data_IF_551506440929
#
_entry.id   IF_551506440929
#
_cell.length_a   1.000
_cell.length_b   1.000
_cell.length_c   1.000
_cell.angle_alpha   90.00
_cell.angle_beta   90.00
_cell.angle_gamma   90.00
#
_symmetry.space_group_name_H-M   'P 1'
#
loop_
_entity.id
_entity.type
_entity.pdbx_description
1 polymer ?
#
# COMPACT_ATOMS: atom_id res chain seq x y z
N UNK A 1 1.47 -14.94 -9.07
CA UNK A 1 2.51 -15.35 -9.75
C UNK A 1 2.19 -14.81 -11.70
N UNK A 2 1.15 -15.24 -12.18
CA UNK A 2 0.78 -14.74 -13.30
C UNK A 2 0.26 -13.46 -13.51
N UNK A 3 -0.83 -12.90 -12.76
CA UNK A 3 -0.93 -11.66 -12.75
C UNK A 3 -0.21 -10.11 -12.34
N UNK A 4 1.36 -10.02 -11.82
CA UNK A 4 2.39 -9.54 -11.92
C UNK A 4 3.03 -9.44 -12.98
N UNK A 5 2.80 -10.64 -13.71
CA UNK A 5 3.95 -10.87 -15.26
C UNK A 5 2.94 -9.70 -15.95
N UNK A 6 1.23 -10.28 -15.61
CA UNK A 6 0.18 -9.29 -17.07
C UNK A 6 0.06 -7.98 -16.66
N UNK A 7 0.56 -7.35 -15.17
CA UNK A 7 0.89 -6.02 -14.74
C UNK A 7 1.88 -5.62 -15.43
N UNK A 8 3.15 -6.38 -15.60
CA UNK A 8 4.34 -5.52 -15.77
C UNK A 8 4.51 -5.86 -17.68
N UNK A 9 3.32 -6.39 -18.41
CA UNK A 9 3.50 -6.73 -19.43
C UNK A 9 2.37 -5.17 -20.22
N UNK A 10 1.48 -4.79 -19.17
CA UNK A 10 0.39 -4.03 -19.77
C UNK A 10 1.34 -2.68 -19.38
N UNK A 11 2.29 -2.53 -18.25
CA UNK A 11 3.28 -1.28 -17.92
C UNK A 11 3.91 -1.08 -18.90
N UNK A 12 4.61 -2.18 -19.61
CA UNK A 12 5.72 -2.13 -20.69
C UNK A 12 5.01 -1.64 -22.35
N UNK A 13 3.93 -1.76 -22.25
CA UNK A 13 3.08 -0.93 -23.18
C UNK A 13 2.93 0.05 -23.35
N UNK A 14 2.06 0.26 -21.84
CA UNK A 14 1.67 1.70 -21.61
C UNK A 14 2.95 2.87 -21.92
N UNK A 15 4.40 2.39 -21.30
CA UNK A 15 5.61 2.72 -21.62
C UNK A 15 5.83 3.19 -23.11
N UNK A 16 5.46 2.60 -23.82
CA UNK A 16 5.57 2.44 -25.80
C UNK A 16 5.28 3.90 -26.01
N UNK A 17 3.93 4.68 -25.47
CA UNK A 17 3.38 5.37 -25.44
C UNK A 17 3.63 7.03 -24.54
N UNK A 18 4.08 6.38 -23.70
CA UNK A 18 4.51 8.03 -22.15
C UNK A 18 5.72 8.21 -21.96
N UNK A 19 6.79 7.26 -22.13
CA UNK A 19 8.30 7.18 -21.73
C UNK A 19 8.76 7.82 -23.00
N UNK A 20 9.40 9.22 -23.00
CA UNK A 20 10.49 9.50 -23.87
C UNK A 20 11.54 8.31 -24.48
N UNK A 21 11.83 8.01 -25.89
CA UNK A 21 12.63 7.49 -26.29
C UNK A 21 13.74 7.30 -25.58
N UNK A 22 14.61 8.22 -25.37
CA UNK A 22 15.98 8.46 -25.11
C UNK A 22 16.09 7.88 -23.46
N UNK A 23 14.73 7.61 -22.70
CA UNK A 23 14.61 7.31 -21.38
C UNK A 23 14.09 6.01 -21.27
N UNK A 24 13.53 5.48 -22.20
CA UNK A 24 12.56 4.36 -21.96
C UNK A 24 13.93 2.68 -21.40
N UNK A 25 15.21 2.96 -21.76
CA UNK A 25 15.93 1.67 -20.82
C UNK A 25 16.05 1.84 -19.36
N UNK A 26 16.33 3.31 -19.11
CA UNK A 26 16.12 3.82 -17.59
C UNK A 26 14.83 3.65 -16.91
N UNK A 27 13.35 3.64 -17.87
CA UNK A 27 12.35 3.06 -16.76
C UNK A 27 11.92 1.99 -16.84
N UNK A 28 13.10 1.16 -18.10
CA UNK A 28 12.79 -0.54 -18.33
C UNK A 28 13.84 -1.09 -16.83
N UNK A 29 15.05 -0.57 -16.23
CA UNK A 29 15.46 -0.60 -15.25
C UNK A 29 14.57 -0.41 -13.92
N UNK A 30 13.62 0.80 -14.01
CA UNK A 30 12.98 0.39 -12.67
C UNK A 30 11.46 -0.36 -12.51
N UNK A 31 11.37 -0.62 -13.27
CA UNK A 31 10.48 -1.32 -13.68
C UNK A 31 10.86 -2.90 -13.44
N UNK A 32 12.58 -3.40 -13.62
CA UNK A 32 12.95 -4.74 -13.33
C UNK A 32 13.04 -4.53 -11.85
N UNK A 33 13.31 -3.76 -11.30
CA UNK A 33 14.05 -3.19 -9.41
C UNK A 33 12.47 -3.96 -9.19
N UNK A 34 11.56 -3.04 -9.17
CA UNK A 34 10.15 -3.24 -8.74
C UNK A 34 9.18 -4.62 -9.43
N UNK A 35 9.77 -5.53 -9.97
CA UNK A 35 9.27 -6.70 -10.83
C UNK A 35 8.25 -7.69 -9.61
N UNK A 36 8.39 -7.28 -8.56
CA UNK A 36 7.63 -8.58 -7.86
C UNK A 36 6.82 -7.75 -6.62
N UNK A 37 6.78 -6.62 -6.89
CA UNK A 37 6.46 -5.59 -5.86
C UNK A 37 5.03 -4.85 -6.13
N UNK A 38 3.98 -5.90 -5.99
CA UNK A 38 2.74 -4.83 -5.96
C UNK A 38 2.43 -3.42 -6.02
N UNK A 39 2.95 -2.91 -4.55
CA UNK A 39 2.64 -1.67 -5.07
C UNK A 39 3.35 -0.72 -6.03
N UNK A 40 4.60 -0.81 -5.87
CA UNK A 40 5.26 -0.04 -7.05
C UNK A 40 4.84 -0.32 -8.27
N UNK A 41 4.58 -1.86 -8.44
CA UNK A 41 3.88 -2.16 -9.95
C UNK A 41 2.70 -1.20 -10.39
N UNK A 42 1.36 -1.29 -9.28
CA UNK A 42 0.21 -0.21 -8.95
C UNK A 42 0.93 1.05 -9.68
N UNK A 43 1.25 1.83 -9.06
CA UNK A 43 2.23 2.87 -9.03
C UNK A 43 2.42 3.44 -10.45
N UNK A 44 3.22 2.19 -10.91
CA UNK A 44 3.90 2.08 -12.14
C UNK A 44 2.67 2.54 -13.60
N UNK A 45 1.70 1.39 -13.30
CA UNK A 45 0.79 1.05 -14.19
C UNK A 45 0.19 2.40 -13.92
N UNK A 46 -0.97 3.43 -13.42
CA UNK A 46 -1.54 4.30 -12.80
C UNK A 46 -0.79 5.26 -13.81
N UNK A 47 0.85 5.87 -13.16
CA UNK A 47 1.39 6.51 -13.76
C UNK A 47 1.07 6.44 -15.16
N UNK A 48 1.51 5.54 -16.03
CA UNK A 48 2.46 5.33 -17.46
C UNK A 48 0.69 5.10 -18.00
N UNK A 49 -0.20 4.84 -17.60
CA UNK A 49 -1.86 5.06 -17.89
C UNK A 49 -2.92 6.00 -17.99
N UNK A 50 -2.13 7.04 -17.05
CA UNK A 50 -2.77 8.31 -16.75
C UNK A 50 -1.74 9.38 -16.49
N UNK A 51 -0.92 9.80 -17.34
CA UNK A 51 -0.05 11.07 -17.36
C UNK A 51 -0.84 11.65 -17.02
N UNK A 52 -0.24 12.47 -15.41
CA UNK A 52 -0.34 13.34 -14.85
C UNK A 52 -1.01 14.85 -15.37
N UNK A 53 -0.21 15.00 -16.85
CA UNK A 53 0.58 16.30 -17.68
C UNK A 53 0.29 16.44 -19.17
N UNK A 54 -0.08 15.24 -19.41
CA UNK A 54 -0.66 14.22 -20.66
C UNK A 54 1.05 14.86 -21.86
N UNK A 55 1.64 15.08 -21.40
CA UNK A 55 2.96 14.68 -21.97
C UNK A 55 4.05 13.26 -21.85
N UNK A 56 5.11 13.24 -22.81
CA UNK A 56 6.00 12.17 -22.22
C UNK A 56 6.67 11.86 -21.06
N UNK A 57 6.86 11.12 -20.29
CA UNK A 57 7.14 11.32 -19.04
C UNK A 57 7.64 10.24 -18.43
N UNK A 58 8.67 9.99 -17.89
CA UNK A 58 8.70 8.76 -17.21
C UNK A 58 9.31 8.72 -15.70
N UNK A 59 9.36 7.29 -15.10
CA UNK A 59 9.65 7.30 -13.38
C UNK A 59 10.87 7.48 -13.43
N UNK A 60 11.63 7.76 -12.57
CA UNK A 60 13.28 8.07 -12.30
C UNK A 60 13.22 6.58 -10.95
N UNK A 61 12.90 7.30 -10.05
CA UNK A 61 12.29 6.91 -8.61
C UNK A 61 11.17 7.04 -7.88
N UNK A 62 10.53 5.95 -7.29
CA UNK A 62 9.80 5.90 -6.40
C UNK A 62 10.36 6.42 -5.12
N UNK A 63 9.81 7.51 -4.16
CA UNK A 63 9.96 7.79 -2.14
C UNK A 63 9.06 7.80 -1.97
N UNK A 64 9.59 7.52 -0.46
CA UNK A 64 8.45 6.88 0.34
C UNK A 64 8.24 8.37 1.23
N UNK A 65 6.59 8.75 1.15
CA UNK A 65 6.53 10.31 1.86
C UNK A 65 5.92 10.08 3.14
N UNK A 66 5.01 8.60 3.56
CA UNK A 66 4.64 8.06 4.30
C UNK A 66 4.05 6.77 4.53
N UNK A 67 4.13 6.46 5.28
CA UNK A 67 3.47 5.25 5.75
C UNK A 67 2.61 5.05 7.07
N UNK A 68 1.28 4.06 7.37
CA UNK A 68 0.71 4.03 8.19
C UNK A 68 -0.09 3.03 8.09
N UNK A 69 -0.15 1.65 8.90
CA UNK A 69 -1.33 0.68 8.86
C UNK A 69 -1.15 0.04 7.38
N UNK A 70 -0.31 -0.21 6.99
CA UNK A 70 0.08 -0.52 5.19
C UNK A 70 -0.66 0.35 4.21
N UNK A 71 -0.70 1.32 4.68
CA UNK A 71 -1.52 2.52 3.76
C UNK A 71 -0.31 3.30 3.45
N UNK A 72 0.12 3.42 2.15
CA UNK A 72 1.50 4.16 1.18
C UNK A 72 0.97 5.49 0.75
N UNK A 73 1.79 6.37 1.37
CA UNK A 73 1.72 7.81 0.56
C UNK A 73 3.47 8.03 0.02
N UNK A 74 3.50 8.07 -1.67
CA UNK A 74 4.68 7.18 -2.15
C UNK A 74 4.84 8.95 -3.33
N UNK A 75 5.50 9.47 -3.61
CA UNK A 75 5.66 10.27 -4.70
C UNK A 75 6.67 9.67 -6.22
N UNK A 76 5.79 9.44 -6.84
CA UNK A 76 6.64 9.08 -8.15
C UNK A 76 7.45 10.76 -8.59
N UNK A 77 9.16 10.01 -8.72
CA UNK A 77 9.30 10.98 -9.25
C UNK A 77 10.41 11.30 -10.61
N UNK A 78 9.66 12.12 -11.26
CA UNK A 78 9.80 12.20 -12.78
C UNK A 78 10.90 12.79 -13.57
N UNK A 79 11.02 12.75 -14.34
CA UNK A 79 12.18 13.80 -15.39
C UNK A 79 11.53 15.14 -15.58
N UNK A 80 10.12 15.83 -15.69
CA UNK A 80 9.85 17.31 -15.60
C UNK A 80 8.97 17.49 -14.22
N UNK A 81 8.75 16.40 -13.00
CA UNK A 81 7.85 16.95 -12.09
C UNK A 81 7.68 15.54 -10.89
N UNK A 82 7.41 15.93 -10.03
CA UNK A 82 6.96 14.56 -8.83
C UNK A 82 5.20 14.68 -8.62
N UNK A 83 4.86 13.55 -8.31
CA UNK A 83 3.03 13.12 -8.44
C UNK A 83 3.19 12.49 -7.09
N UNK A 84 2.19 13.07 -5.55
CA UNK A 84 1.43 11.86 -5.00
C UNK A 84 0.72 11.02 -5.00
N UNK A 85 0.89 9.65 -4.94
CA UNK A 85 -0.19 8.61 -4.72
C UNK A 85 -0.25 8.25 -3.13
N UNK A 86 -1.70 7.71 -3.60
CA UNK A 86 -1.83 7.39 -2.16
C UNK A 86 -2.27 5.86 -2.66
N UNK A 87 -1.66 4.31 -2.16
CA UNK A 87 -2.26 3.23 -2.17
C UNK A 87 -2.33 1.97 -1.09
N UNK A 88 -2.86 2.07 -1.04
CA UNK A 88 -4.16 0.91 0.13
C UNK A 88 -4.44 -0.83 -0.57
N UNK A 89 -5.08 -1.03 0.18
CA UNK A 89 -5.39 -2.36 -0.07
C UNK A 89 -6.72 -2.61 -1.29
N UNK A 90 -7.26 -0.78 -1.00
CA UNK A 90 -8.78 -0.50 -1.85
C UNK A 90 -8.72 -0.26 -3.34
N UNK A 91 -7.10 0.10 -3.28
CA UNK A 91 -6.70 0.85 -4.86
C UNK A 91 -5.48 1.94 -4.28
N UNK A 92 -5.16 2.80 -5.89
CA UNK A 92 -4.05 3.41 -5.77
C UNK A 92 -5.24 4.32 -6.07
N UNK A 93 -5.29 6.06 -5.71
CA UNK A 93 -5.15 7.76 -5.86
C UNK A 93 -4.02 8.46 -6.20
N UNK A 94 -4.98 9.11 -6.99
CA UNK A 94 -3.80 10.57 -7.75
C UNK A 94 -4.00 11.91 -6.97
N UNK A 95 -2.97 12.37 -6.08
CA UNK A 95 -2.96 13.74 -5.27
C UNK A 95 -2.73 14.85 -5.70
N UNK A 96 -2.17 15.09 -6.79
CA UNK A 96 -1.78 16.07 -7.61
C UNK A 96 0.18 15.42 -7.88
N UNK A 97 0.41 17.00 -8.27
CA UNK A 97 1.98 17.24 -8.47
C UNK A 97 2.06 17.70 -7.41
N UNK A 98 3.58 17.59 -6.48
CA UNK A 98 4.18 17.72 -5.09
C UNK A 98 3.97 19.61 -4.96
N UNK A 99 4.50 19.94 -6.16
CA UNK A 99 4.28 21.83 -5.78
C UNK A 99 2.50 22.15 -5.92
N UNK A 100 1.58 20.96 -6.22
CA UNK A 100 -0.11 21.58 -5.83
C UNK A 100 -0.87 20.23 -5.27
N UNK A 101 -0.07 20.03 -3.99
CA UNK A 101 -1.01 19.04 -3.26
C UNK A 101 -2.58 19.00 -2.88
N UNK A 102 -3.01 18.25 -2.78
CA UNK A 102 -4.20 18.29 -2.06
C UNK A 102 -4.67 16.73 -1.86
N UNK A 103 -4.88 16.53 -0.19
CA UNK A 103 -5.05 16.24 0.61
C UNK A 103 -6.24 16.26 1.59
N UNK A 104 -6.73 15.73 1.88
CA UNK A 104 -7.67 15.95 2.66
C UNK A 104 -7.77 15.91 3.97
N UNK A 105 -8.43 16.46 5.35
CA UNK A 105 -8.01 16.39 6.49
C UNK A 105 -7.73 15.06 7.08
N UNK A 106 -8.81 14.30 6.95
CA UNK A 106 -8.76 12.61 7.33
C UNK A 106 -7.76 11.96 7.43
N UNK A 107 -6.80 12.09 6.57
CA UNK A 107 -6.12 11.66 5.67
C UNK A 107 -4.59 12.06 6.07
N UNK A 108 -4.51 13.47 6.35
CA UNK A 108 -3.36 14.34 7.05
C UNK A 108 -3.21 13.89 8.36
N UNK A 109 -4.20 13.94 9.06
CA UNK A 109 -4.41 13.37 10.36
C UNK A 109 -3.62 11.74 10.62
N UNK A 110 -4.31 11.09 9.94
CA UNK A 110 -3.99 9.13 9.53
C UNK A 110 -2.27 9.30 9.10
N UNK A 111 -1.74 10.14 8.49
CA UNK A 111 -0.19 10.19 8.16
C UNK A 111 0.30 11.16 9.69
N UNK A 112 -0.06 11.41 10.57
CA UNK A 112 0.49 12.43 11.46
C UNK A 112 0.89 13.48 10.98
N UNK A 113 0.54 14.53 10.08
CA UNK A 113 1.02 15.32 9.67
C UNK A 113 -0.39 16.62 10.49
N UNK A 114 0.13 17.73 10.57
CA UNK A 114 -0.91 18.80 11.65
C UNK A 114 -1.65 19.44 10.78
N UNK A 115 -1.17 19.91 9.16
CA UNK A 115 -1.84 20.67 7.93
C UNK A 115 -1.21 20.06 6.70
N UNK A 116 -2.09 20.49 5.50
CA UNK A 116 -1.42 20.62 4.34
C UNK A 116 -0.12 21.04 4.30
N UNK A 117 0.24 22.47 4.83
CA UNK A 117 1.27 23.13 4.76
C UNK A 117 3.02 22.59 5.47
N UNK A 118 2.22 21.77 6.16
CA UNK A 118 3.21 20.96 6.85
C UNK A 118 3.75 19.86 5.99
N UNK A 119 2.87 18.96 5.21
CA UNK A 119 3.10 18.06 4.12
C UNK A 119 3.81 18.91 3.18
N UNK A 120 3.27 20.14 2.39
CA UNK A 120 3.93 20.54 1.57
C UNK A 120 5.67 21.03 1.73
N UNK A 121 5.75 21.70 2.97
CA UNK A 121 7.40 22.01 3.43
C UNK A 121 8.05 21.08 3.39
N UNK A 122 7.91 19.54 3.71
CA UNK A 122 8.41 18.42 3.29
C UNK A 122 8.31 18.13 2.08
N UNK A 123 7.55 18.13 1.31
CA UNK A 123 7.74 17.73 -0.74
C UNK A 123 8.27 18.66 -0.88
N UNK A 124 8.99 19.99 -0.16
CA UNK A 124 9.41 21.24 -1.34
C UNK A 124 11.25 20.36 -1.00
N UNK A 125 11.60 19.63 0.21
CA UNK A 125 12.97 18.58 -0.44
C UNK A 125 12.71 17.05 -0.39
N UNK A 126 12.42 17.03 -1.59
CA UNK A 126 11.63 15.53 -1.71
C UNK A 126 12.83 14.29 -1.87
N UNK A 127 14.39 14.70 -1.63
CA UNK A 127 15.06 13.73 -1.37
C UNK A 127 15.44 13.36 0.16
N UNK A 128 15.04 14.53 1.10
CA UNK A 128 14.87 14.19 1.98
C UNK A 128 14.02 12.50 2.55
N UNK A 129 12.97 12.37 1.72
CA UNK A 129 12.58 10.79 1.72
C UNK A 129 13.27 9.69 1.18
N UNK A 130 13.11 9.06 1.89
CA UNK A 130 13.58 7.15 1.69
C UNK A 130 13.38 7.22 0.67
N UNK A 131 14.26 6.31 -0.29
CA UNK A 131 13.47 5.70 -1.42
C UNK A 131 12.70 4.62 -1.00
N UNK A 132 11.76 4.40 -2.00
CA UNK A 132 10.47 3.42 -1.53
C UNK A 132 11.95 1.71 -2.34
N UNK A 133 11.73 0.78 -1.11
CA UNK A 133 12.35 -0.31 -1.43
C UNK A 133 11.26 -1.33 -1.64
N UNK A 134 11.28 -2.78 -2.35
CA UNK A 134 10.58 -3.79 -2.06
C UNK A 134 10.19 -4.17 -1.23
N UNK A 135 8.68 -4.60 -0.90
CA UNK A 135 8.43 -5.42 0.74
C UNK A 135 8.78 -6.65 0.44
N UNK A 136 8.53 -7.47 -0.55
CA UNK A 136 8.83 -8.86 -0.25
C UNK A 136 9.28 -9.75 0.39
N UNK A 137 10.39 -9.34 0.73
CA UNK A 137 11.54 -10.22 1.06
C UNK A 137 11.26 -9.40 3.04
N UNK A 138 10.31 -8.71 3.60
CA UNK A 138 10.94 -8.01 4.75
C UNK A 138 10.18 -9.02 5.90
N UNK A 139 10.32 -9.75 6.73
CA UNK A 139 10.08 -10.42 7.96
C UNK A 139 9.18 -9.34 8.85
N UNK A 140 9.56 -8.32 8.98
CA UNK A 140 8.43 -7.34 9.75
C UNK A 140 7.71 -6.57 8.67
N UNK A 141 7.44 -6.92 7.76
CA UNK A 141 5.99 -6.55 7.12
C UNK A 141 5.00 -7.46 6.79
N UNK A 142 3.63 -7.15 7.07
CA UNK A 142 2.88 -7.99 6.43
C UNK A 142 3.31 -8.56 5.24
N UNK A 143 2.67 -9.75 4.51
CA UNK A 143 2.30 -9.92 3.68
C UNK A 143 1.02 -9.89 2.79
N UNK A 144 -0.16 -9.30 3.46
CA UNK A 144 -1.02 -9.27 2.95
C UNK A 144 -1.73 -7.23 3.07
N UNK A 145 -1.24 -6.90 4.02
CA UNK A 145 -1.52 -5.56 4.07
C UNK A 145 -0.39 -4.62 3.97
N UNK A 146 0.93 -5.15 4.54
CA UNK A 146 2.05 -4.90 4.22
C UNK A 146 1.87 -3.56 5.47
N UNK A 147 1.21 -3.71 6.68
CA UNK A 147 1.62 -2.82 7.85
C UNK A 147 3.17 -3.42 7.89
N UNK A 148 3.63 -2.67 8.86
CA UNK A 148 5.21 -2.28 9.72
C UNK A 148 4.99 -3.48 11.36
N UNK A 149 5.77 -3.89 11.96
CA UNK A 149 6.04 -4.65 13.40
C UNK A 149 5.83 -3.46 14.11
N UNK A 150 4.44 -3.58 14.93
CA UNK A 150 4.61 -2.85 15.93
C UNK A 150 3.39 -1.74 15.43
N UNK A 151 2.99 -1.87 13.88
CA UNK A 151 1.47 -0.74 13.49
C UNK A 151 0.92 -2.24 13.75
N UNK A 152 -0.77 -1.36 13.49
CA UNK A 152 -1.85 -2.09 13.05
C UNK A 152 -2.23 -2.36 11.90
N UNK A 153 -2.79 -3.42 11.50
CA UNK A 153 -3.51 -3.73 10.33
C UNK A 153 -4.41 -2.66 9.61
N UNK A 154 -4.09 -3.45 8.30
CA UNK A 154 -5.78 -2.18 8.33
C UNK A 154 -6.39 -3.17 8.09
N UNK A 155 -7.89 -2.50 7.73
CA UNK A 155 -8.76 -3.15 8.30
C UNK A 155 -9.31 -4.02 7.75
N UNK A 156 -9.62 -5.36 8.14
CA UNK A 156 -9.72 -6.31 6.82
C UNK A 156 -8.73 -7.22 6.44
N UNK A 157 -7.89 -7.00 6.86
CA UNK A 157 -6.36 -7.91 6.80
C UNK A 157 -6.59 -9.20 6.83
N UNK A 158 -6.30 -10.17 5.95
CA UNK A 158 -6.71 -11.80 7.09
C UNK A 158 -5.59 -12.17 7.82
N UNK A 159 -4.57 -11.67 7.86
CA UNK A 159 -3.37 -11.60 9.33
C UNK A 159 -3.73 -11.08 10.57
N UNK A 160 -4.72 -10.18 10.29
CA UNK A 160 -5.07 -9.52 11.75
C UNK A 160 -5.58 -10.29 13.21
N UNK A 161 -5.15 -10.47 13.81
CA UNK A 161 -5.79 -11.19 15.36
C UNK A 161 -6.59 -10.32 15.79
N UNK A 162 -7.53 -11.12 15.91
CA UNK A 162 -8.94 -10.43 16.75
C UNK A 162 -8.74 -10.34 18.47
N UNK A 163 -8.74 -9.15 18.86
CA UNK A 163 -8.25 -8.71 20.23
C UNK A 163 -9.18 -9.84 21.47
N UNK A 164 -10.35 -10.15 20.99
CA UNK A 164 -11.31 -10.86 22.03
C UNK A 164 -10.89 -12.48 22.65
N UNK A 165 -10.65 -12.95 21.50
CA UNK A 165 -10.25 -14.43 21.17
C UNK A 165 -9.17 -14.57 20.42
N UNK A 166 -8.27 -13.95 19.87
CA UNK A 166 -6.74 -14.66 19.44
C UNK A 166 -6.71 -15.04 18.18
N UNK A 167 -8.18 -15.53 17.39
CA UNK A 167 -8.42 -16.05 16.34
C UNK A 167 -7.98 -14.86 15.50
N UNK A 168 -8.40 -15.34 13.52
CA UNK A 168 -8.09 -14.67 12.69
C UNK A 168 -9.28 -13.76 12.37
N UNK A 169 -9.18 -12.46 12.79
CA UNK A 169 -10.15 -11.56 12.73
C UNK A 169 -11.17 -11.39 11.72
N UNK A 170 -10.49 -11.44 10.37
CA UNK A 170 -11.95 -11.65 9.19
C UNK A 170 -12.93 -12.88 9.60
N UNK A 171 -12.01 -14.02 9.83
CA UNK A 171 -13.05 -15.60 10.17
C UNK A 171 -13.78 -15.69 11.43
N UNK A 172 -13.37 -14.29 12.44
CA UNK A 172 -13.90 -14.37 13.86
C UNK A 172 -15.52 -13.74 13.80
N UNK A 173 -16.37 -14.99 14.73
CA UNK A 173 -17.54 -14.61 15.13
C UNK A 173 -17.55 -13.36 16.14
N UNK A 174 -16.76 -12.97 16.74
CA UNK A 174 -16.39 -12.03 17.70
C UNK A 174 -16.91 -10.94 16.76
N UNK A 175 -16.76 -10.29 15.57
CA UNK A 175 -17.49 -9.62 14.92
C UNK A 175 -18.92 -9.16 15.08
N UNK A 176 -19.54 -10.53 14.95
CA UNK A 176 -20.92 -10.65 14.93
C UNK A 176 -21.49 -10.29 16.33
N UNK A 177 -20.99 -10.49 17.66
CA UNK A 177 -21.38 -10.81 18.90
C UNK A 177 -21.26 -9.61 19.48
N UNK A 178 -19.70 -8.73 19.11
CA UNK A 178 -19.73 -7.50 19.87
C UNK A 178 -20.81 -6.56 19.39
N UNK A 179 -20.83 -6.52 18.10
CA UNK A 179 -22.06 -5.53 17.22
C UNK A 179 -23.53 -5.89 17.40
N UNK A 180 -23.96 -7.25 18.14
CA UNK A 180 -25.44 -7.46 18.20
C UNK A 180 -26.13 -8.09 17.02
N UNK A 181 -25.29 -8.23 15.89
CA UNK A 181 -25.74 -8.60 14.63
C UNK A 181 -25.14 -10.23 13.97
N UNK A 182 -26.56 -10.48 13.21
CA UNK A 182 -26.42 -11.85 12.39
C UNK A 182 -25.86 -11.29 11.16
N UNK A 183 -26.09 -10.42 10.70
CA UNK A 183 -25.45 -9.67 9.12
C UNK A 183 -24.58 -8.58 9.14
N UNK A 184 -23.66 -8.38 8.73
CA UNK A 184 -22.54 -6.89 8.43
C UNK A 184 -22.57 -6.15 7.36
N UNK A 185 -23.01 -5.15 7.58
CA UNK A 185 -23.47 -4.13 6.54
C UNK A 185 -22.13 -3.16 6.53
N UNK A 186 -22.22 -2.59 5.41
CA UNK A 186 -20.91 -0.97 5.22
C UNK A 186 -20.96 -0.25 6.88
N UNK A 187 -22.22 0.52 6.91
CA UNK A 187 -22.22 0.93 8.36
C UNK A 187 -21.90 0.16 9.44
N UNK A 188 -21.70 -1.05 9.67
CA UNK A 188 -21.58 -1.52 10.26
C UNK A 188 -20.40 -2.10 10.85
N UNK A 189 -19.53 -1.82 9.71
CA UNK A 189 -17.99 -1.93 9.24
C UNK A 189 -17.18 -0.81 10.25
N UNK A 190 -18.03 0.37 9.93
CA UNK A 190 -17.22 2.05 10.84
C UNK A 190 -17.59 1.82 12.27
N UNK A 191 -18.75 0.98 12.88
CA UNK A 191 -19.06 0.74 13.65
C UNK A 191 -18.22 -0.03 14.65
N UNK A 192 -17.49 -1.27 13.88
CA UNK A 192 -16.70 -2.15 14.53
C UNK A 192 -15.41 -1.80 14.50
N UNK A 193 -15.42 -0.90 13.75
CA UNK A 193 -13.76 -0.35 14.10
C UNK A 193 -13.66 0.69 14.96
N UNK A 194 -14.86 0.96 15.66
CA UNK A 194 -14.89 1.84 17.18
C UNK A 194 -14.67 0.67 18.08
N UNK A 195 -15.17 0.03 18.04
CA UNK A 195 -15.30 -0.91 19.07
C UNK A 195 -14.34 -2.20 19.20
N UNK A 196 -13.45 -2.03 17.84
CA UNK A 196 -12.00 -2.49 17.64
C UNK A 196 -10.92 -2.04 18.66
N UNK A 197 -10.76 -0.71 17.82
CA UNK A 197 -10.01 0.81 18.63
C UNK A 197 -9.87 0.42 19.99
N UNK A 198 -11.35 0.42 20.79
CA UNK A 198 -11.59 1.15 22.14
C UNK A 198 -11.02 -0.36 22.97
N UNK A 199 -11.08 -1.22 22.06
CA UNK A 199 -11.21 -2.76 22.87
C UNK A 199 -8.94 -2.81 22.83
N UNK A 200 -8.57 -2.31 22.03
CA UNK A 200 -7.18 -1.90 21.80
C UNK A 200 -6.85 -3.49 20.44
N UNK A 201 -6.40 -3.09 19.27
CA UNK A 201 -5.95 -3.72 18.18
C UNK A 201 -4.72 -4.36 18.61
N UNK A 202 -4.51 -5.40 17.87
CA UNK A 202 -3.09 -6.23 17.87
C UNK A 202 -2.39 -5.40 17.09
N UNK A 203 -1.31 -5.04 17.70
CA UNK A 203 0.22 -4.78 16.51
C UNK A 203 0.60 -5.86 15.72
N UNK A 204 0.80 -5.61 14.50
CA UNK A 204 1.65 -7.15 13.88
C UNK A 204 3.20 -6.95 14.48
N UNK A 205 3.20 -8.37 14.14
CA UNK A 205 4.46 -8.79 14.53
C UNK A 205 4.82 -10.35 13.58
N UNK A 206 6.10 -10.49 13.46
CA UNK A 206 6.44 -11.50 12.55
C UNK A 206 5.73 -12.64 12.82
N UNK A 207 5.25 -12.61 13.82
CA UNK A 207 5.07 -14.39 14.62
C UNK A 207 3.29 -14.73 13.87
N UNK A 208 3.04 -13.20 13.52
CA UNK A 208 1.58 -13.71 13.29
C UNK A 208 1.80 -14.30 11.58
N UNK A 209 2.94 -14.15 10.53
CA UNK A 209 3.58 -14.44 9.15
C UNK A 209 2.49 -15.89 9.10
N UNK A 210 1.67 -15.87 7.81
CA UNK A 210 0.75 -17.20 7.62
C UNK A 210 2.74 -18.44 7.64
N UNK A 211 2.69 -19.04 8.38
CA UNK A 211 3.50 -20.58 8.49
C UNK A 211 3.00 -21.28 7.18
N UNK A 212 3.49 -20.71 5.44
CA UNK A 212 2.94 -22.30 4.57
C UNK A 212 3.64 -23.37 5.48
N UNK A 213 2.74 -24.59 5.63
CA UNK A 213 3.48 -25.64 5.94
C UNK A 213 4.48 -26.04 5.03
N UNK A 214 5.48 -26.43 5.78
CA UNK A 214 6.65 -26.76 4.82
C UNK A 214 6.40 -28.16 4.28
N UNK A 215 7.26 -28.22 3.66
CA UNK A 215 7.13 -29.77 2.65
C UNK A 215 7.32 -30.77 3.40
N UNK A 216 6.29 -31.07 4.58
CA UNK A 216 6.21 -32.36 5.91
C UNK A 216 5.11 -33.13 4.99
N UNK A 217 5.49 -34.41 5.17
CA UNK A 217 4.54 -35.21 4.26
C UNK A 217 3.35 -35.21 4.31
N UNK A 218 2.39 -34.24 4.16
CA UNK A 218 1.24 -34.25 4.04
C UNK A 218 0.72 -34.68 5.62
N UNK A 219 -0.71 -34.09 5.94
CA UNK A 219 -1.94 -35.23 6.86
C UNK A 219 -1.53 -36.44 6.28
N UNK A 220 -1.36 -37.52 6.77
CA UNK A 220 -2.14 -38.61 5.88
C UNK A 220 -3.08 -39.15 6.97
N UNK A 221 -4.28 -38.82 6.26
CA UNK A 221 -5.52 -39.02 7.07
C UNK A 221 -6.23 -40.70 6.59
N UNK A 222 -6.47 -41.13 7.82
CA UNK A 222 -6.76 -42.56 7.90
C UNK A 222 -8.17 -42.57 7.92
#
# INVERSE_FOLDING_TARGET
MDEQKKQRHAILQAMEYAAPEDKMEEAKDLLHRYREDKIALDLLLEFYSYLPEAGEDYVREIRLVARSGGVFLLAAMTGASAYLYLISSEGIEFHGSLADIYLERELLDFFDYDDLQSLQHDCAAPERFSLYEPLQVDADVCPACHTVTGEVHELGCPVEICPWCGGQLINCPCRFEQLGIEVMTDADIARFEILLNEKGRINYSPDQRPTFADEGPGVVLE
#
